data_IF_512695018319
#
_entry.id   IF_512695018319
#
_cell.length_a   1.000
_cell.length_b   1.000
_cell.length_c   1.000
_cell.angle_alpha   90.00
_cell.angle_beta   90.00
_cell.angle_gamma   90.00
#
_symmetry.space_group_name_H-M   'P 1'
#
loop_
_entity.id
_entity.type
_entity.pdbx_description
1 polymer ?
#
# COMPACT_ATOMS: atom_id res chain seq x y z
N UNK A 1 -1.93 19.03 -13.02
CA UNK A 1 -2.63 17.93 -12.19
C UNK A 1 -3.13 16.82 -11.99
N UNK A 2 -2.70 16.31 -11.10
CA UNK A 2 -2.78 14.46 -10.76
C UNK A 2 -4.24 14.06 -9.71
N UNK A 3 -4.77 13.07 -10.48
CA UNK A 3 -6.05 12.35 -10.52
C UNK A 3 -5.72 11.30 -9.25
N UNK A 4 -6.00 11.46 -8.24
CA UNK A 4 -6.21 10.05 -7.32
C UNK A 4 -6.95 9.14 -7.15
N UNK A 5 -7.39 7.89 -7.28
CA UNK A 5 -8.48 7.18 -7.02
C UNK A 5 -8.14 6.25 -5.96
N UNK A 6 -8.42 6.19 -4.99
CA UNK A 6 -8.43 5.19 -3.95
C UNK A 6 -9.61 3.91 -3.75
N UNK A 7 -8.28 2.94 -4.26
CA UNK A 7 -9.45 1.52 -4.82
C UNK A 7 -9.35 0.76 -3.85
N UNK A 8 -8.92 0.51 -2.38
CA UNK A 8 -9.07 -0.16 -1.32
C UNK A 8 -8.70 0.48 0.06
N UNK A 9 -9.17 0.37 1.32
CA UNK A 9 -8.48 0.47 2.48
C UNK A 9 -8.87 -0.42 3.26
N UNK A 10 -7.98 -1.00 3.84
CA UNK A 10 -8.17 -2.25 4.65
C UNK A 10 -6.96 -2.06 5.95
N UNK A 11 -8.08 -2.70 7.09
CA UNK A 11 -7.15 -2.59 8.15
C UNK A 11 -7.11 -3.57 9.19
N UNK A 12 -6.05 -4.44 9.72
CA UNK A 12 -5.58 -5.47 10.08
C UNK A 12 -4.72 -5.25 11.56
N UNK A 13 -5.34 -5.65 12.46
CA UNK A 13 -4.85 -6.18 13.78
C UNK A 13 -4.71 -7.46 14.23
N UNK A 14 -2.95 -7.47 14.36
CA UNK A 14 -2.98 -8.56 14.89
C UNK A 14 -2.04 -8.86 16.11
N UNK A 15 -2.61 -9.76 17.64
CA UNK A 15 -1.52 -9.65 18.19
C UNK A 15 -0.09 -10.19 18.53
N UNK A 16 0.80 -10.12 18.53
CA UNK A 16 2.10 -10.41 18.87
C UNK A 16 2.96 -9.74 19.99
N UNK A 17 3.82 -10.52 20.53
CA UNK A 17 5.36 -10.85 21.43
C UNK A 17 5.92 -10.07 20.38
N UNK A 18 6.18 -10.03 19.41
CA UNK A 18 7.45 -9.39 18.87
C UNK A 18 7.23 -8.89 17.29
N UNK A 19 6.28 -7.43 18.00
CA UNK A 19 5.71 -6.75 16.41
C UNK A 19 7.16 -6.34 15.57
N UNK A 20 8.44 -6.22 15.65
CA UNK A 20 9.64 -5.73 14.95
C UNK A 20 9.82 -7.18 13.88
N UNK A 21 9.73 -8.05 14.63
CA UNK A 21 9.83 -9.58 13.35
C UNK A 21 8.35 -9.56 12.55
N UNK A 22 7.49 -9.54 12.92
CA UNK A 22 6.27 -9.11 12.63
C UNK A 22 6.11 -8.57 11.30
N UNK A 23 6.92 -7.70 11.11
CA UNK A 23 6.75 -5.97 10.63
C UNK A 23 7.73 -6.06 9.16
N UNK A 24 8.92 -7.30 9.67
CA UNK A 24 9.99 -7.44 8.71
C UNK A 24 9.00 -8.77 8.25
N UNK A 25 8.45 -9.53 8.19
CA UNK A 25 7.79 -10.40 8.19
C UNK A 25 6.78 -9.98 6.73
N UNK A 26 5.67 -8.99 7.06
CA UNK A 26 5.05 -8.27 6.33
C UNK A 26 6.23 -8.03 5.01
N UNK A 27 7.35 -6.89 5.46
CA UNK A 27 8.06 -6.60 4.42
C UNK A 27 8.55 -7.33 3.49
N UNK A 28 9.06 -8.66 3.74
CA UNK A 28 9.17 -9.66 3.19
C UNK A 28 8.00 -10.27 2.31
N UNK A 29 6.65 -10.54 2.48
CA UNK A 29 5.34 -10.59 2.09
C UNK A 29 5.07 -9.90 0.72
N UNK A 30 5.64 -8.52 0.70
CA UNK A 30 5.54 -7.18 0.06
C UNK A 30 6.43 -7.51 -0.89
N UNK A 31 7.88 -8.12 -0.95
CA UNK A 31 9.03 -7.89 -1.68
C UNK A 31 8.43 -9.38 -3.06
N UNK A 32 7.68 -10.34 -2.34
CA UNK A 32 7.40 -10.55 -3.49
C UNK A 32 5.91 -10.26 -4.28
N UNK A 33 6.02 -9.17 -4.13
CA UNK A 33 4.69 -8.59 -5.21
C UNK A 33 5.57 -7.26 -6.05
N UNK A 34 6.54 -6.82 -5.40
CA UNK A 34 7.86 -5.65 -5.95
C UNK A 34 8.85 -5.15 -5.15
N UNK A 35 9.53 -4.13 -5.47
CA UNK A 35 10.17 -3.58 -4.53
C UNK A 35 9.90 -2.37 -3.75
N UNK A 36 9.69 -2.51 -2.39
CA UNK A 36 9.42 -1.87 -1.66
C UNK A 36 10.26 -0.34 -1.50
N UNK A 37 9.74 0.71 -1.50
CA UNK A 37 10.47 2.33 -1.21
C UNK A 37 9.90 2.59 0.00
N UNK A 38 11.09 2.21 1.09
CA UNK A 38 10.25 2.76 2.87
C UNK A 38 10.00 4.06 2.81
N UNK A 39 9.20 4.69 3.70
CA UNK A 39 8.97 6.10 3.83
C UNK A 39 9.22 6.44 5.40
N UNK A 40 9.08 4.92 6.03
CA UNK A 40 9.55 5.29 7.86
C UNK A 40 9.92 4.17 7.97
N UNK A 41 11.47 4.09 9.23
CA UNK A 41 11.65 2.87 9.52
C UNK A 41 11.78 3.45 10.89
N UNK A 42 11.16 3.19 12.00
CA UNK A 42 11.75 3.44 13.03
C UNK A 42 11.25 2.04 14.14
N UNK A 43 12.43 2.21 14.80
CA UNK A 43 12.37 0.39 15.84
C UNK A 43 12.82 1.22 17.02
N UNK A 44 12.06 1.72 17.96
CA UNK A 44 12.45 2.00 19.76
C UNK A 44 12.24 1.10 20.60
N UNK A 45 13.34 1.13 21.62
CA UNK A 45 12.92 0.97 23.00
C UNK A 45 13.25 1.12 23.95
N UNK A 46 12.38 0.93 25.16
CA UNK A 46 12.07 1.67 25.96
C UNK A 46 12.18 0.98 27.62
N UNK A 47 13.20 0.37 27.98
CA UNK A 47 12.92 -0.88 28.61
C UNK A 47 11.79 -2.03 27.91
N UNK A 48 11.07 -2.64 29.29
CA UNK A 48 10.04 -3.73 28.01
C UNK A 48 9.27 -3.13 26.82
N UNK A 49 9.11 -1.94 26.94
CA UNK A 49 8.40 -1.49 25.86
C UNK A 49 9.58 -1.41 24.75
N UNK A 50 8.98 -1.95 23.09
CA UNK A 50 9.63 -1.78 22.49
C UNK A 50 7.93 -1.23 21.56
N UNK A 51 9.03 -0.05 20.43
CA UNK A 51 7.70 0.26 19.46
C UNK A 51 8.38 0.17 18.28
N UNK A 52 7.40 -0.25 17.20
CA UNK A 52 7.59 -0.34 15.82
C UNK A 52 7.05 1.00 15.20
N UNK A 53 7.85 1.78 13.79
CA UNK A 53 7.26 1.97 13.00
C UNK A 53 7.51 1.94 11.44
N UNK A 54 6.88 1.29 10.90
CA UNK A 54 7.25 1.30 9.31
C UNK A 54 6.36 1.31 7.99
N UNK A 55 6.59 1.92 7.10
CA UNK A 55 5.56 2.46 6.24
C UNK A 55 6.55 2.45 5.26
N UNK A 56 6.03 2.07 4.12
CA UNK A 56 6.49 1.54 2.76
C UNK A 56 5.06 1.52 1.67
N UNK A 57 5.94 1.50 0.37
CA UNK A 57 5.30 1.67 -0.64
C UNK A 57 5.43 1.08 -1.68
N UNK A 58 4.54 -0.15 -2.41
CA UNK A 58 4.65 -0.73 -3.40
C UNK A 58 4.38 0.03 -4.63
N UNK A 59 5.05 0.17 -5.85
CA UNK A 59 4.85 1.09 -7.20
C UNK A 59 4.71 0.18 -8.05
N UNK A 60 3.74 0.18 -9.14
CA UNK A 60 4.20 -0.19 -10.38
C UNK A 60 3.80 1.01 -11.99
N UNK A 61 4.75 1.85 -12.95
CA UNK A 61 4.30 2.25 -13.65
C UNK A 61 3.41 1.33 -14.66
N UNK A 62 2.28 1.91 -14.78
CA UNK A 62 1.15 1.45 -15.89
C UNK A 62 1.58 1.92 -17.36
N UNK A 63 1.30 3.07 -17.47
CA UNK A 63 1.81 3.71 -18.39
C UNK A 63 2.70 5.26 -18.08
N UNK A 64 2.72 5.82 -19.48
CA UNK A 64 3.26 7.39 -19.24
C UNK A 64 2.82 8.12 -17.93
N UNK A 65 1.10 8.20 -18.07
CA UNK A 65 0.31 9.09 -16.76
C UNK A 65 0.02 8.20 -15.96
N UNK A 66 -0.15 7.02 -15.55
CA UNK A 66 -0.67 6.39 -14.82
C UNK A 66 0.16 5.31 -13.48
N UNK A 67 0.17 5.55 -12.13
CA UNK A 67 0.92 4.77 -11.38
C UNK A 67 -0.08 4.20 -10.74
N UNK A 68 0.08 2.86 -10.10
CA UNK A 68 -0.72 1.89 -8.81
C UNK A 68 0.35 2.10 -7.83
N UNK A 69 -0.30 2.23 -6.74
CA UNK A 69 0.58 2.22 -5.63
C UNK A 69 -0.33 1.34 -4.57
N UNK A 70 0.56 0.79 -3.76
CA UNK A 70 -0.07 0.05 -2.50
C UNK A 70 0.80 0.75 -1.22
N UNK A 71 0.22 1.27 -0.42
CA UNK A 71 0.82 1.79 0.78
C UNK A 71 0.77 1.14 2.10
N UNK A 72 1.81 0.67 3.03
CA UNK A 72 1.72 0.11 3.74
C UNK A 72 2.18 1.13 5.12
N UNK A 73 1.10 1.05 6.04
CA UNK A 73 1.90 1.60 7.40
C UNK A 73 1.29 0.69 8.48
N UNK A 74 2.44 0.23 9.26
CA UNK A 74 3.17 -0.67 10.38
C UNK A 74 2.89 0.19 11.62
N UNK A 75 2.03 -0.07 12.33
CA UNK A 75 2.56 0.45 13.51
C UNK A 75 2.32 -0.49 14.78
N UNK A 76 3.37 -0.96 15.93
CA UNK A 76 3.47 -2.21 16.58
C UNK A 76 3.76 -1.50 18.10
N UNK A 77 3.64 -1.94 19.18
CA UNK A 77 4.22 -1.65 20.36
C UNK A 77 4.29 -3.23 20.89
N UNK A 78 5.44 -3.70 22.22
CA UNK A 78 5.30 -5.03 22.34
C UNK A 78 5.36 -4.08 24.22
N UNK A 79 4.37 -4.64 24.95
CA UNK A 79 4.54 -4.29 26.40
C UNK A 79 3.74 -5.56 26.87
N UNK A 80 2.71 -5.65 28.04
CA UNK A 80 1.78 -6.73 28.59
C UNK A 80 1.21 -7.60 27.44
N UNK A 81 0.79 -6.72 26.57
CA UNK A 81 -0.35 -6.94 25.43
C UNK A 81 0.61 -6.13 23.83
N UNK A 82 0.87 -6.87 23.05
CA UNK A 82 1.99 -6.91 22.08
C UNK A 82 0.71 -7.05 20.33
N UNK A 83 1.00 -5.51 20.08
CA UNK A 83 0.14 -5.58 18.75
C UNK A 83 0.97 -4.94 17.46
N UNK A 84 0.49 -5.36 16.41
CA UNK A 84 0.88 -4.51 14.98
C UNK A 84 -0.80 -4.23 14.45
N UNK A 85 -0.60 -2.99 14.08
CA UNK A 85 -1.65 -2.78 13.63
C UNK A 85 -0.95 -2.13 11.85
N UNK A 86 -1.78 -2.69 11.29
CA UNK A 86 -1.58 -2.27 9.50
C UNK A 86 -2.20 -1.86 8.79
N UNK A 87 -1.98 -0.78 7.76
CA UNK A 87 -2.80 -0.47 7.14
C UNK A 87 -2.17 -0.44 5.69
N UNK A 88 -3.47 -1.01 5.10
CA UNK A 88 -3.32 -0.91 3.31
C UNK A 88 -4.21 -0.31 2.43
N UNK A 89 -3.51 0.55 1.61
CA UNK A 89 -4.33 1.59 1.12
C UNK A 89 -3.34 1.31 -0.37
N UNK A 90 -4.51 0.76 -1.46
CA UNK A 90 -4.62 1.27 -2.75
C UNK A 90 -5.26 2.28 -3.68
N UNK A 91 -4.01 2.64 -4.29
CA UNK A 91 -4.43 4.02 -5.14
C UNK A 91 -4.25 3.80 -6.29
N UNK A 92 -4.66 4.44 -7.59
CA UNK A 92 -4.43 4.32 -8.39
C UNK A 92 -4.32 6.36 -9.19
N UNK A 93 -2.98 6.76 -9.72
CA UNK A 93 -2.58 7.96 -10.00
C UNK A 93 -2.59 8.23 -11.20
N UNK A 94 -2.96 9.00 -11.92
CA UNK A 94 -3.32 9.68 -12.73
C UNK A 94 -2.76 11.27 -13.54
N UNK A 95 -1.49 11.01 -13.79
CA UNK A 95 -1.16 12.56 -14.19
C UNK A 95 -1.78 12.93 -14.97
N UNK A 96 -2.49 14.09 -15.02
CA UNK A 96 -2.88 15.04 -15.88
C UNK A 96 -1.77 16.25 -16.02
N UNK A 97 -2.43 16.42 -17.85
CA UNK A 97 -1.34 17.75 -18.52
C UNK A 97 -2.42 18.97 -17.74
N UNK A 98 -1.74 19.94 -18.55
CA UNK A 98 -2.05 21.19 -17.74
C UNK A 98 -3.15 21.44 -18.37
N UNK A 99 -4.00 22.64 -17.51
CA UNK A 99 -5.44 23.43 -17.35
C UNK A 99 -4.82 23.84 -19.07
N UNK A 100 -5.89 24.13 -19.83
CA UNK A 100 -6.31 24.81 -21.33
C UNK A 100 -6.85 23.80 -21.88
N UNK A 101 -7.73 24.28 -23.16
CA UNK A 101 -8.28 23.76 -23.53
C UNK A 101 -7.76 22.18 -24.70
N UNK A 102 -7.02 22.73 -25.18
CA UNK A 102 -5.80 21.34 -25.55
C UNK A 102 -5.59 19.93 -24.40
N UNK A 103 -5.17 20.85 -22.96
CA UNK A 103 -4.95 19.38 -22.68
C UNK A 103 -6.17 18.75 -21.84
N UNK A 104 -7.35 19.77 -21.96
CA UNK A 104 -8.72 19.30 -21.31
C UNK A 104 -8.87 18.22 -22.26
N UNK A 105 -9.06 18.48 -23.64
CA UNK A 105 -9.31 17.51 -24.77
C UNK A 105 -8.50 16.23 -24.64
N UNK A 106 -7.29 16.45 -24.49
CA UNK A 106 -6.36 15.19 -24.20
C UNK A 106 -6.60 14.29 -23.17
N UNK A 107 -6.88 15.24 -21.83
CA UNK A 107 -7.38 14.12 -20.54
C UNK A 107 -8.71 13.62 -20.79
N UNK A 108 -9.70 13.76 -21.64
CA UNK A 108 -10.75 13.32 -21.73
C UNK A 108 -10.57 12.31 -23.02
N UNK A 109 -9.71 12.31 -23.70
CA UNK A 109 -9.36 11.66 -24.63
C UNK A 109 -9.14 10.35 -23.87
N UNK A 110 -7.65 10.15 -23.48
CA UNK A 110 -7.34 9.32 -22.79
C UNK A 110 -8.00 8.90 -22.05
N UNK A 111 -9.01 9.35 -20.83
CA UNK A 111 -9.96 8.64 -19.96
C UNK A 111 -11.06 7.68 -20.14
N UNK A 112 -11.42 8.25 -21.80
CA UNK A 112 -12.26 7.67 -22.34
C UNK A 112 -12.05 6.68 -23.23
N UNK A 113 -10.60 6.69 -24.08
CA UNK A 113 -9.84 4.97 -25.01
C UNK A 113 -9.16 4.05 -23.67
N UNK A 114 -8.80 4.71 -22.64
CA UNK A 114 -7.97 4.05 -21.84
C UNK A 114 -8.85 3.55 -20.78
N UNK A 115 -10.48 3.37 -20.63
CA UNK A 115 -10.68 3.07 -19.30
C UNK A 115 -10.65 1.64 -19.72
N UNK A 116 -11.61 1.19 -20.16
CA UNK A 116 -11.71 -0.04 -20.03
C UNK A 116 -9.69 -1.23 -19.71
N UNK A 117 -8.95 -0.34 -20.00
CA UNK A 117 -7.58 -1.33 -19.82
C UNK A 117 -7.58 -0.75 -18.12
N UNK A 118 -8.37 0.62 -17.60
CA UNK A 118 -8.03 1.34 -16.49
C UNK A 118 -8.76 0.45 -15.07
N UNK A 119 -10.17 0.01 -15.77
CA UNK A 119 -10.47 -0.94 -14.89
C UNK A 119 -10.31 -2.39 -15.05
N UNK A 120 -9.66 -3.01 -15.92
CA UNK A 120 -8.65 -3.96 -15.46
C UNK A 120 -7.74 -3.82 -14.44
N UNK A 121 -7.07 -2.78 -15.03
CA UNK A 121 -5.24 -2.19 -13.69
C UNK A 121 -6.21 -2.44 -12.06
N UNK A 122 -7.57 -1.56 -12.08
CA UNK A 122 -8.39 -1.39 -10.94
C UNK A 122 -8.34 -2.96 -10.36
N UNK A 123 -9.01 -3.82 -11.32
CA UNK A 123 -9.47 -4.64 -10.41
C UNK A 123 -8.53 -5.57 -10.38
N UNK A 124 -7.63 -6.09 -10.88
CA UNK A 124 -6.25 -6.43 -10.58
C UNK A 124 -5.16 -5.97 -9.21
N UNK A 125 -5.70 -4.43 -9.18
CA UNK A 125 -5.25 -4.18 -7.78
C UNK A 125 -5.61 -4.47 -6.67
N UNK A 126 -6.99 -4.36 -6.86
CA UNK A 126 -7.97 -4.76 -5.47
C UNK A 126 -7.50 -6.44 -5.17
N UNK A 127 -8.04 -6.99 -6.31
CA UNK A 127 -7.22 -8.64 -6.37
C UNK A 127 -6.09 -8.56 -5.32
N UNK A 128 -5.24 -8.12 -5.02
CA UNK A 128 -3.88 -8.08 -4.93
C UNK A 128 -3.93 -7.49 -3.75
N UNK A 129 -4.73 -6.31 -2.97
CA UNK A 129 -5.00 -5.97 -1.97
C UNK A 129 -5.83 -6.89 -1.11
N UNK A 130 -6.42 -8.27 -1.55
CA UNK A 130 -7.25 -9.30 -1.04
C UNK A 130 -6.23 -10.33 -0.44
N UNK A 131 -5.45 -10.74 -1.70
CA UNK A 131 -4.28 -11.41 -1.22
C UNK A 131 -3.20 -11.44 -0.23
N UNK A 132 -2.52 -10.27 -0.01
CA UNK A 132 -2.41 -9.08 0.74
C UNK A 132 -2.74 -9.10 2.12
N UNK A 133 -3.82 -9.31 2.01
CA UNK A 133 -4.84 -9.29 3.70
C UNK A 133 -4.94 -10.76 3.60
N UNK A 134 -5.09 -11.49 2.77
CA UNK A 134 -5.07 -12.95 3.60
C UNK A 134 -3.74 -13.56 3.77
N UNK A 135 -2.60 -13.15 3.11
CA UNK A 135 -1.27 -13.92 3.45
C UNK A 135 -1.03 -12.91 4.93
N UNK A 136 -1.31 -11.75 5.05
CA UNK A 136 -0.94 -11.33 6.35
C UNK A 136 -2.14 -11.78 7.57
N UNK A 137 -3.16 -12.15 7.71
CA UNK A 137 -3.80 -12.75 8.43
C UNK A 137 -3.42 -14.24 8.76
N UNK A 138 -2.92 -14.95 7.78
CA UNK A 138 -2.16 -16.07 8.09
C UNK A 138 -0.41 -15.82 8.96
N UNK A 139 -0.42 -15.13 9.14
CA UNK A 139 0.83 -14.34 10.10
C UNK A 139 0.50 -14.98 11.72
N UNK A 140 -0.64 -14.65 12.12
CA UNK A 140 -1.60 -14.44 13.19
C UNK A 140 -1.08 -16.02 13.89
N UNK A 141 -1.27 -16.86 13.15
CA UNK A 141 -1.19 -18.29 13.42
C UNK A 141 0.22 -19.07 13.61
N UNK A 142 1.30 -18.39 13.47
CA UNK A 142 2.88 -18.55 13.59
C UNK A 142 3.30 -18.17 15.44
#
# INVERSE_FOLDING_TARGET
MRRVEELFSKYIHLKTGDPFSLSLEILNIARGFGEPVERKNTYETDGPRKRVELSFDLKKEIDKFSTAKISFDLNGESNSRGFLDIRLKGEFQTRMTKTGPISQAFNEYYLSDTLPFLKREFSELKDLGNELEKKINELENI
#
